data_IF_117825254329
#
_entry.id   IF_117825254329
#
_cell.length_a   1.000
_cell.length_b   1.000
_cell.length_c   1.000
_cell.angle_alpha   90.00
_cell.angle_beta   90.00
_cell.angle_gamma   90.00
#
_symmetry.space_group_name_H-M   'P 1'
#
loop_
_entity.id
_entity.type
_entity.pdbx_description
1 polymer ?
#
# COMPACT_ATOMS: atom_id res chain seq x y z
N UNK A 1 10.97 -5.28 9.93
CA UNK A 1 10.87 -4.10 9.19
C UNK A 1 10.30 -4.40 7.64
N UNK A 2 9.27 -4.06 7.03
CA UNK A 2 9.09 -4.24 5.39
C UNK A 2 10.48 -2.83 5.18
N UNK A 3 10.88 -3.47 3.64
CA UNK A 3 11.73 -2.27 3.26
C UNK A 3 10.77 -1.39 1.79
N UNK A 4 10.99 -0.15 1.66
CA UNK A 4 10.15 0.54 0.75
C UNK A 4 9.65 -0.10 -0.34
N UNK A 5 10.84 -1.08 -0.96
CA UNK A 5 10.72 -1.85 -2.44
C UNK A 5 9.50 -3.05 -1.92
N UNK A 6 9.29 -3.22 -0.75
CA UNK A 6 8.41 -4.66 -0.50
C UNK A 6 7.04 -4.16 -0.58
N UNK A 7 7.09 -2.61 0.29
CA UNK A 7 5.80 -2.04 0.49
C UNK A 7 5.32 -1.76 -0.94
N UNK A 8 6.15 -0.60 -1.92
CA UNK A 8 5.47 -0.94 -3.26
C UNK A 8 5.37 -2.05 -4.38
N UNK A 9 5.69 -3.86 -3.72
CA UNK A 9 5.02 -4.95 -4.65
C UNK A 9 4.12 -4.77 -3.90
N UNK A 10 3.86 -4.48 -2.26
CA UNK A 10 2.53 -5.39 -1.84
C UNK A 10 1.59 -4.25 -2.27
N UNK A 11 2.28 -2.92 -2.67
CA UNK A 11 0.95 -2.34 -3.19
C UNK A 11 0.57 -2.31 -4.66
N UNK A 12 0.94 -2.87 -5.52
CA UNK A 12 1.28 -3.09 -6.81
C UNK A 12 0.63 -4.65 -6.97
N UNK A 13 0.20 -5.58 -6.28
CA UNK A 13 -0.31 -6.32 -5.96
C UNK A 13 -1.67 -6.10 -5.46
N UNK A 14 -1.96 -5.12 -4.94
CA UNK A 14 -2.97 -4.95 -4.25
C UNK A 14 -4.08 -4.05 -5.25
N UNK A 15 -3.59 -4.20 -6.41
CA UNK A 15 -3.75 -2.89 -7.29
C UNK A 15 -3.55 -1.22 -6.90
N UNK A 16 -3.03 -0.97 -6.26
CA UNK A 16 -2.94 0.54 -5.86
C UNK A 16 -1.65 0.87 -6.81
N UNK A 17 -1.86 2.26 -7.34
CA UNK A 17 -0.95 2.50 -8.43
C UNK A 17 0.01 3.54 -7.60
N UNK A 18 0.97 2.61 -8.26
CA UNK A 18 2.56 3.14 -7.23
C UNK A 18 3.63 3.79 -8.05
N UNK A 19 3.98 4.98 -7.82
CA UNK A 19 5.38 5.90 -8.62
C UNK A 19 6.27 4.82 -9.16
N UNK A 20 6.74 4.89 -10.24
CA UNK A 20 7.58 4.29 -10.81
C UNK A 20 8.96 4.85 -10.10
N UNK A 21 10.02 3.72 -9.69
CA UNK A 21 11.04 4.20 -8.96
C UNK A 21 12.20 4.44 -10.09
N UNK A 22 12.62 5.71 -9.35
CA UNK A 22 13.33 6.60 -9.89
C UNK A 22 15.15 6.11 -10.45
N UNK A 23 15.32 4.96 -10.31
CA UNK A 23 16.50 4.57 -11.08
C UNK A 23 15.63 3.81 -12.24
N UNK A 24 14.48 3.31 -12.31
CA UNK A 24 14.25 2.97 -13.46
C UNK A 24 13.47 4.31 -14.77
N UNK A 25 13.64 5.47 -14.45
CA UNK A 25 13.83 6.82 -15.13
C UNK A 25 15.39 6.85 -15.64
N UNK A 26 16.12 6.31 -15.51
CA UNK A 26 17.09 6.69 -16.73
C UNK A 26 16.53 7.18 -17.93
N UNK A 27 15.60 6.81 -18.64
CA UNK A 27 14.94 6.82 -19.75
C UNK A 27 14.58 8.20 -20.25
N UNK A 28 14.34 9.38 -19.30
CA UNK A 28 14.20 10.97 -19.48
C UNK A 28 15.67 11.62 -20.37
N UNK A 29 16.17 11.91 -21.35
CA UNK A 29 16.81 12.50 -21.78
C UNK A 29 16.04 13.99 -21.60
N UNK A 30 17.90 14.94 -21.51
CA UNK A 30 17.03 16.22 -22.03
C UNK A 30 16.54 17.70 -21.65
N UNK A 31 16.83 18.59 -20.45
CA UNK A 31 17.03 19.22 -20.59
C UNK A 31 18.29 20.15 -20.08
N UNK A 32 19.41 20.97 -20.52
CA UNK A 32 20.08 21.54 -20.27
C UNK A 32 21.00 21.70 -19.24
N UNK A 33 22.56 21.43 -19.36
CA UNK A 33 23.73 21.15 -18.89
C UNK A 33 23.78 21.66 -18.06
N UNK A 34 23.74 20.80 -16.70
CA UNK A 34 24.47 20.69 -15.50
C UNK A 34 25.11 19.64 -14.94
N UNK A 35 26.51 19.61 -14.21
CA UNK A 35 26.45 18.28 -13.86
C UNK A 35 25.88 17.86 -12.34
N UNK A 36 24.97 16.47 -13.04
CA UNK A 36 24.01 15.96 -12.11
C UNK A 36 25.11 15.31 -11.13
N UNK A 37 24.55 16.34 -10.19
CA UNK A 37 25.37 16.35 -8.36
C UNK A 37 24.36 14.45 -8.06
N UNK A 38 25.33 14.02 -7.88
CA UNK A 38 24.32 12.63 -7.06
C UNK A 38 23.61 12.71 -5.71
N UNK A 39 23.68 13.96 -5.20
CA UNK A 39 22.36 14.97 -4.67
C UNK A 39 21.05 14.81 -5.19
N UNK A 40 20.91 15.06 -6.77
CA UNK A 40 19.48 15.04 -6.85
C UNK A 40 18.85 13.74 -6.82
N UNK A 41 19.85 12.76 -7.53
CA UNK A 41 19.25 11.29 -7.39
C UNK A 41 18.92 10.54 -6.13
N UNK A 42 19.90 10.96 -4.97
CA UNK A 42 19.26 10.65 -3.47
C UNK A 42 17.75 11.49 -3.16
N UNK A 43 17.61 12.97 -3.56
CA UNK A 43 16.30 13.50 -2.96
C UNK A 43 15.03 12.64 -4.00
N UNK A 44 15.26 12.25 -5.08
CA UNK A 44 14.15 12.12 -6.18
C UNK A 44 13.78 10.54 -5.54
N UNK A 45 14.96 9.68 -4.85
CA UNK A 45 14.90 8.30 -3.86
C UNK A 45 14.02 8.60 -2.76
N UNK A 46 14.07 9.67 -1.92
CA UNK A 46 13.64 10.38 -0.74
C UNK A 46 12.14 10.55 -0.81
N UNK A 47 11.93 11.22 -2.02
CA UNK A 47 10.80 11.67 -2.17
C UNK A 47 9.76 10.27 -2.47
N UNK A 48 10.39 9.71 -3.61
CA UNK A 48 9.95 8.49 -3.82
C UNK A 48 9.32 7.22 -2.55
N UNK A 49 10.12 7.11 -1.83
CA UNK A 49 10.27 6.64 -0.67
C UNK A 49 9.46 6.90 -0.22
N UNK A 50 9.04 8.75 0.44
CA UNK A 50 7.92 9.00 1.16
C UNK A 50 6.45 8.76 0.89
N UNK A 51 6.39 8.91 -1.10
CA UNK A 51 5.16 8.59 -1.31
C UNK A 51 4.96 7.21 -1.19
N UNK A 52 5.63 5.66 -1.53
CA UNK A 52 5.45 4.67 -1.18
C UNK A 52 4.67 4.67 0.13
N UNK A 53 5.56 4.99 0.93
CA UNK A 53 4.82 5.08 2.69
C UNK A 53 3.57 5.75 3.51
N UNK A 54 3.42 6.84 2.27
CA UNK A 54 2.03 7.54 2.21
C UNK A 54 0.84 6.39 2.00
N UNK A 55 1.24 5.70 1.20
CA UNK A 55 0.48 4.88 0.12
C UNK A 55 0.29 3.70 0.88
N UNK A 56 1.28 3.05 1.21
CA UNK A 56 1.15 1.95 2.22
C UNK A 56 0.60 2.31 3.58
N UNK A 57 0.34 3.26 4.28
CA UNK A 57 -0.48 3.79 5.26
C UNK A 57 -2.02 3.46 5.34
N UNK A 58 -2.19 4.26 4.22
CA UNK A 58 -3.53 4.32 3.61
C UNK A 58 -4.25 3.18 3.38
N UNK A 59 -3.30 2.10 2.39
CA UNK A 59 -3.68 0.63 2.50
C UNK A 59 -3.31 -0.05 3.49
N UNK A 60 -3.10 -0.12 4.26
CA UNK A 60 -3.06 -0.63 5.86
C UNK A 60 -4.49 -0.27 6.44
N UNK A 61 -4.47 1.03 6.53
CA UNK A 61 -5.50 1.38 7.45
C UNK A 61 -6.86 0.94 6.50
N UNK A 62 -6.90 0.70 5.38
CA UNK A 62 -8.57 0.31 4.44
C UNK A 62 -8.51 -0.90 4.95
N UNK A 63 -7.18 -2.38 5.13
CA UNK A 63 -7.21 -3.11 5.10
C UNK A 63 -7.44 -3.75 6.68
N UNK A 64 -7.22 -3.09 7.39
CA UNK A 64 -7.92 -2.71 8.63
C UNK A 64 -9.05 -2.57 8.98
N UNK A 65 -10.03 -1.62 8.55
CA UNK A 65 -11.17 -1.52 8.67
C UNK A 65 -11.95 -2.57 7.83
N UNK A 66 -11.65 -3.27 6.93
CA UNK A 66 -12.12 -4.54 6.51
C UNK A 66 -11.79 -5.21 7.18
N UNK A 67 -10.98 -5.79 7.48
CA UNK A 67 -10.70 -7.07 8.14
C UNK A 67 -11.74 -6.70 9.70
N UNK A 68 -12.14 -5.26 10.09
CA UNK A 68 -13.04 -5.40 11.25
C UNK A 68 -14.23 -5.71 11.25
N UNK A 69 -14.93 -4.98 10.05
CA UNK A 69 -16.08 -5.49 9.26
C UNK A 69 -16.24 -6.73 9.20
N UNK A 70 -15.55 -7.74 8.17
CA UNK A 70 -15.18 -8.92 8.28
C UNK A 70 -15.40 -9.35 9.48
N UNK A 71 -14.65 -9.43 10.54
CA UNK A 71 -15.01 -9.93 11.61
C UNK A 71 -15.85 -10.02 12.49
N UNK A 72 -16.88 -8.50 12.37
CA UNK A 72 -17.88 -8.18 12.68
C UNK A 72 -18.99 -9.03 12.54
N UNK A 73 -19.02 -9.38 11.11
CA UNK A 73 -20.25 -10.14 10.14
C UNK A 73 -19.96 -11.32 10.89
N UNK A 74 -18.74 -11.92 10.84
CA UNK A 74 -18.45 -13.24 11.41
C UNK A 74 -19.30 -13.39 12.80
N UNK A 75 -19.14 -12.56 13.14
CA UNK A 75 -19.98 -12.59 15.14
C UNK A 75 -21.59 -12.82 14.58
N UNK A 76 -21.98 -11.84 13.94
CA UNK A 76 -23.31 -11.75 14.00
C UNK A 76 -23.92 -12.79 13.09
N UNK A 77 -23.58 -13.41 11.93
CA UNK A 77 -23.53 -14.46 11.51
C UNK A 77 -23.56 -15.89 11.92
N UNK A 78 -22.66 -15.94 12.84
CA UNK A 78 -22.97 -17.26 14.38
C UNK A 78 -24.06 -17.18 15.46
N UNK A 79 -24.20 -15.82 15.75
CA UNK A 79 -25.49 -15.62 16.41
C UNK A 79 -26.41 -15.71 16.01
N UNK A 80 -27.03 -15.18 14.58
CA UNK A 80 -28.37 -15.46 13.71
C UNK A 80 -27.93 -16.69 13.77
N UNK A 81 -27.43 -17.97 13.52
CA UNK A 81 -27.35 -19.41 13.30
C UNK A 81 -27.25 -19.67 14.54
N UNK A 82 -27.34 -19.91 15.91
CA UNK A 82 -27.39 -20.07 16.94
C UNK A 82 -29.14 -19.79 17.00
N UNK A 83 -29.18 -18.56 17.16
CA UNK A 83 -31.23 -18.51 17.83
C UNK A 83 -31.48 -18.91 16.48
N UNK A 84 -31.43 -19.42 15.61
CA UNK A 84 -32.20 -19.82 14.33
C UNK A 84 -31.87 -21.34 14.51
N UNK A 85 -31.03 -22.07 14.95
CA UNK A 85 -30.84 -23.63 15.92
C UNK A 85 -32.03 -23.76 17.20
N UNK A 86 -31.51 -22.54 17.70
CA UNK A 86 -32.43 -22.76 19.56
C UNK A 86 -33.94 -22.54 19.49
N UNK A 87 -34.52 -21.85 17.86
CA UNK A 87 -36.14 -22.10 17.64
C UNK A 87 -36.80 -22.86 16.83
N UNK A 88 -35.76 -23.54 16.21
CA UNK A 88 -36.12 -25.27 15.95
C UNK A 88 -36.26 -26.44 16.56
N UNK A 89 -35.61 -26.61 17.36
CA UNK A 89 -35.39 -27.54 19.08
C UNK A 89 -36.62 -27.05 19.56
#
# INVERSE_FOLDING_TARGET
MLTILQKAVILGKAGVDVPAHPVDDLSTPMATGSPVKAEGVSQKAHEWARAVETLYVSYVAARAAKSLRDAEEARQSTMLRQLSAAVQA
#
